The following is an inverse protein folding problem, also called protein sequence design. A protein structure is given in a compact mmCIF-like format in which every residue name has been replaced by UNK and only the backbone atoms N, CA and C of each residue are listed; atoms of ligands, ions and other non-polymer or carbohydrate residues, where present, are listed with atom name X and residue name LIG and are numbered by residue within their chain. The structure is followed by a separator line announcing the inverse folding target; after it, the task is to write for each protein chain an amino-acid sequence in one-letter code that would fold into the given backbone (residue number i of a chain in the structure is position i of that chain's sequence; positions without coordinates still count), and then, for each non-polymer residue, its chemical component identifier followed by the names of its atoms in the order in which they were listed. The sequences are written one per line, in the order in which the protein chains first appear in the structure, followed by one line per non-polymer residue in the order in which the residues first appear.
data_IF_393803243459
#
_entry.id   IF_393803243459
#
_cell.length_a   1.000
_cell.length_b   1.000
_cell.length_c   1.000
_cell.angle_alpha   90.00
_cell.angle_beta   90.00
_cell.angle_gamma   90.00
#
_symmetry.space_group_name_H-M   'P 1'
#
loop_
_entity.id
_entity.type
_entity.pdbx_description
1 polymer ?
#
# COMPACT_ATOMS: atom_id res chain seq x y z
N UNK A 1 43.50 34.90 -13.82
CA UNK A 1 43.66 34.76 -15.40
C UNK A 1 43.86 33.11 -16.21
N UNK A 2 44.54 32.52 -15.29
CA UNK A 2 44.39 31.07 -15.98
C UNK A 2 43.12 30.40 -16.00
N UNK A 3 42.30 30.53 -15.00
CA UNK A 3 40.82 30.01 -14.84
C UNK A 3 39.85 30.71 -16.17
N UNK A 4 40.27 31.83 -16.17
CA UNK A 4 39.57 32.74 -17.39
C UNK A 4 39.69 32.45 -18.77
N UNK A 5 41.33 31.84 -18.74
CA UNK A 5 41.72 31.20 -20.29
C UNK A 5 41.41 29.62 -20.44
N UNK A 6 41.27 29.04 -19.22
CA UNK A 6 41.08 27.60 -19.34
C UNK A 6 39.43 27.62 -20.08
N UNK A 7 38.11 28.13 -19.36
CA UNK A 7 36.99 28.12 -19.92
C UNK A 7 36.97 28.49 -21.10
N UNK A 8 37.58 29.90 -21.84
CA UNK A 8 37.34 30.73 -23.33
C UNK A 8 38.04 29.31 -23.79
N UNK A 9 38.95 28.59 -24.03
CA UNK A 9 39.52 27.17 -24.58
C UNK A 9 38.75 25.98 -24.92
N UNK A 10 38.03 25.80 -23.14
CA UNK A 10 37.52 24.94 -23.32
C UNK A 10 35.79 25.41 -24.40
N UNK A 11 35.68 26.54 -24.18
CA UNK A 11 34.21 27.07 -25.05
C UNK A 11 34.51 26.98 -26.59
N UNK A 12 35.76 27.43 -26.94
CA UNK A 12 36.17 26.64 -28.33
C UNK A 12 36.60 25.18 -28.78
N UNK A 13 36.90 25.04 -28.04
CA UNK A 13 37.32 23.24 -28.48
C UNK A 13 35.55 22.42 -28.65
N UNK A 14 34.71 23.31 -27.49
CA UNK A 14 33.11 22.73 -27.71
C UNK A 14 32.66 22.87 -29.01
N UNK A 15 32.66 24.49 -29.26
CA UNK A 15 32.52 25.20 -30.65
C UNK A 15 32.97 24.42 -31.60
N UNK A 16 34.06 24.04 -31.55
CA UNK A 16 34.75 23.06 -32.98
C UNK A 16 34.42 22.16 -33.06
N UNK A 17 33.77 21.14 -31.76
CA UNK A 17 33.51 19.95 -31.84
C UNK A 17 31.85 19.96 -32.43
N UNK A 18 31.20 20.75 -31.70
CA UNK A 18 29.96 20.79 -32.52
C UNK A 18 30.03 20.67 -34.00
N UNK A 19 30.61 21.76 -34.46
CA UNK A 19 31.09 22.51 -35.97
C UNK A 19 31.34 21.01 -36.57
N UNK A 20 32.56 19.62 -36.48
CA UNK A 20 33.01 18.99 -36.91
C UNK A 20 32.21 17.62 -37.27
N UNK A 21 30.56 17.82 -36.80
CA UNK A 21 29.23 17.01 -36.86
C UNK A 21 29.78 16.28 -35.50
N UNK A 22 30.31 16.17 -34.50
CA UNK A 22 30.38 15.90 -33.41
C UNK A 22 28.97 16.09 -32.07
N UNK A 23 28.09 17.34 -32.84
CA UNK A 23 26.98 17.80 -32.53
C UNK A 23 26.42 16.13 -31.46
N UNK A 24 26.22 15.17 -32.09
CA UNK A 24 25.41 13.59 -31.27
C UNK A 24 26.18 13.54 -29.89
N UNK A 25 27.48 13.58 -30.08
CA UNK A 25 28.09 13.07 -29.02
C UNK A 25 28.00 14.31 -27.69
N UNK A 26 27.92 15.55 -28.12
CA UNK A 26 27.72 16.64 -27.28
C UNK A 26 26.53 16.56 -26.63
N UNK A 27 25.10 16.31 -27.72
CA UNK A 27 23.80 15.90 -27.06
C UNK A 27 23.78 14.98 -26.10
N UNK A 28 24.81 13.39 -26.36
CA UNK A 28 24.74 12.49 -25.59
C UNK A 28 25.23 12.82 -24.22
N UNK A 29 26.00 13.91 -24.29
CA UNK A 29 26.91 14.27 -23.19
C UNK A 29 26.18 15.23 -22.63
N UNK A 30 25.24 16.18 -22.58
CA UNK A 30 24.18 17.58 -22.21
C UNK A 30 23.46 16.39 -21.35
N UNK A 31 22.54 15.07 -22.19
CA UNK A 31 21.40 14.32 -21.82
C UNK A 31 21.91 13.59 -20.56
N UNK A 32 23.18 12.84 -20.94
CA UNK A 32 23.97 12.47 -19.27
C UNK A 32 24.07 13.56 -17.95
N UNK A 33 24.11 14.70 -18.51
CA UNK A 33 24.59 15.68 -17.56
C UNK A 33 23.16 16.23 -16.60
N UNK A 34 22.39 16.34 -17.64
CA UNK A 34 20.41 16.59 -17.18
C UNK A 34 20.32 15.20 -16.74
N UNK A 35 20.52 13.99 -16.59
CA UNK A 35 19.87 12.94 -16.25
C UNK A 35 21.08 12.69 -14.37
N UNK A 36 22.03 12.99 -14.02
CA UNK A 36 23.51 13.39 -12.96
C UNK A 36 22.16 14.47 -12.32
N UNK A 37 21.99 15.86 -13.06
CA UNK A 37 21.39 16.57 -12.27
C UNK A 37 19.77 15.95 -11.39
N UNK A 38 19.01 15.50 -12.17
CA UNK A 38 17.96 14.84 -11.65
C UNK A 38 17.89 13.86 -10.74
N UNK A 39 19.36 13.12 -10.87
CA UNK A 39 19.60 11.63 -10.28
C UNK A 39 19.66 12.61 -8.77
N UNK A 40 20.76 13.39 -8.73
CA UNK A 40 21.22 14.25 -7.44
C UNK A 40 20.00 15.76 -7.09
N UNK A 41 18.88 15.17 -7.87
CA UNK A 41 17.90 16.24 -6.80
C UNK A 41 16.75 15.55 -5.83
N UNK A 42 16.16 15.94 -5.66
CA UNK A 42 14.62 15.61 -4.84
C UNK A 42 14.08 14.27 -5.48
N UNK A 43 13.74 14.33 -6.89
CA UNK A 43 13.73 13.52 -7.83
C UNK A 43 14.26 12.29 -8.04
N UNK A 44 16.11 12.39 -7.68
CA UNK A 44 16.58 11.33 -7.45
C UNK A 44 15.94 10.19 -7.04
N UNK A 45 15.18 10.32 -6.05
CA UNK A 45 13.96 9.33 -5.51
C UNK A 45 13.66 8.17 -6.41
N UNK A 46 13.40 8.73 -7.69
CA UNK A 46 12.65 7.54 -9.02
C UNK A 46 13.69 6.72 -9.36
N UNK A 47 14.72 7.19 -9.06
CA UNK A 47 15.72 6.46 -9.32
C UNK A 47 16.31 4.88 -8.26
N UNK A 48 15.63 5.04 -6.95
CA UNK A 48 15.84 4.43 -5.98
C UNK A 48 15.26 3.34 -6.09
N UNK A 49 14.52 2.84 -7.44
CA UNK A 49 14.36 1.21 -7.16
C UNK A 49 14.95 0.10 -7.42
N UNK A 50 15.91 0.22 -8.05
CA UNK A 50 17.13 -0.38 -8.15
C UNK A 50 17.90 -0.74 -6.78
N UNK A 51 18.78 -2.07 -6.88
CA UNK A 51 20.07 -1.87 -5.67
C UNK A 51 21.14 -1.63 -6.37
N UNK A 52 21.87 -0.72 -6.12
CA UNK A 52 23.09 0.39 -6.51
C UNK A 52 24.35 -0.34 -5.85
N UNK A 53 24.46 -1.96 -5.91
CA UNK A 53 25.26 -2.53 -5.47
C UNK A 53 25.62 -2.56 -3.95
N UNK A 54 24.60 -1.90 -2.75
CA UNK A 54 24.40 -2.20 -1.46
C UNK A 54 23.43 -3.12 -0.74
N UNK A 55 22.95 -3.75 -1.62
CA UNK A 55 22.05 -5.11 -1.28
C UNK A 55 20.77 -4.58 -0.85
N UNK A 56 20.68 -3.45 -0.82
CA UNK A 56 19.21 -2.71 -0.38
C UNK A 56 18.76 -1.72 -1.37
N UNK A 57 17.31 -1.99 -2.20
CA UNK A 57 16.51 -1.15 -2.53
C UNK A 57 15.33 -0.67 -1.98
N UNK A 58 14.71 0.74 -2.48
CA UNK A 58 13.50 1.48 -1.91
C UNK A 58 12.73 0.31 -1.47
N UNK A 59 12.46 -0.26 -2.39
CA UNK A 59 10.89 -1.32 -2.22
C UNK A 59 11.26 -2.36 -1.32
N UNK A 60 12.70 -2.59 -1.14
CA UNK A 60 13.00 -3.77 0.07
C UNK A 60 13.15 -3.08 1.41
N UNK A 61 13.38 -1.68 1.43
CA UNK A 61 13.36 -1.09 2.64
C UNK A 61 12.09 -0.78 3.12
N UNK A 62 10.84 -0.50 2.14
CA UNK A 62 9.45 0.21 2.43
C UNK A 62 9.08 -1.52 2.89
N UNK A 63 9.27 -2.51 2.26
CA UNK A 63 8.36 -3.71 2.95
C UNK A 63 9.29 -4.19 4.38
N UNK A 64 10.37 -3.93 4.69
CA UNK A 64 11.23 -4.17 5.98
C UNK A 64 10.29 -2.96 7.33
N UNK A 65 10.10 -1.66 6.58
CA UNK A 65 9.35 -0.74 7.44
C UNK A 65 8.02 -1.57 7.46
N UNK A 66 7.19 -1.94 7.17
CA UNK A 66 5.91 -2.35 6.61
C UNK A 66 6.26 -3.75 7.75
N UNK A 67 7.31 -4.16 7.69
CA UNK A 67 7.09 -5.81 8.59
C UNK A 67 7.51 -5.19 9.99
N UNK A 68 8.27 -4.30 10.41
CA UNK A 68 8.39 -3.62 11.53
C UNK A 68 7.22 -2.84 12.32
N UNK A 69 6.15 -1.71 11.35
CA UNK A 69 5.52 -1.21 11.39
C UNK A 69 4.38 -2.48 12.23
N UNK A 70 3.73 -3.34 11.20
CA UNK A 70 2.76 -4.61 11.94
C UNK A 70 3.22 -4.91 12.91
N UNK A 71 4.41 -5.54 13.18
CA UNK A 71 4.75 -5.97 14.53
C UNK A 71 4.53 -5.26 15.67
N UNK A 72 4.69 -3.98 15.32
CA UNK A 72 4.49 -3.05 16.38
C UNK A 72 3.04 -3.22 16.47
N UNK A 73 1.98 -3.09 15.74
CA UNK A 73 0.66 -3.38 16.33
C UNK A 73 0.19 -4.48 16.98
N UNK A 74 0.55 -5.80 16.30
CA UNK A 74 0.61 -6.98 16.56
C UNK A 74 0.92 -7.29 18.44
N UNK A 75 2.21 -6.31 18.80
CA UNK A 75 2.49 -6.27 19.89
C UNK A 75 1.72 -5.50 21.09
N UNK A 76 1.21 -4.44 20.70
CA UNK A 76 -0.06 -3.34 20.93
C UNK A 76 -0.95 -4.65 21.37
N UNK A 77 -1.93 -5.34 20.26
CA UNK A 77 -2.73 -6.25 20.32
C UNK A 77 -2.08 -7.06 22.15
N UNK A 78 -0.76 -7.56 21.53
CA UNK A 78 -0.61 -9.08 22.99
C UNK A 78 -0.32 -8.29 23.97
N UNK A 79 -0.31 -6.40 24.30
CA UNK A 79 -0.22 -6.10 25.03
C UNK A 79 -0.70 -6.42 26.77
N UNK A 80 -2.28 -6.48 26.03
CA UNK A 80 -3.30 -6.24 27.35
C UNK A 80 -4.51 -7.67 26.55
N UNK A 81 -5.42 -8.36 27.67
CA UNK A 81 -6.25 -9.47 27.70
C UNK A 81 -7.56 -8.53 26.87
N UNK A 82 -7.92 -8.90 26.11
CA UNK A 82 -9.46 -8.34 25.52
C UNK A 82 -10.14 -9.55 25.55
N UNK A 83 -11.92 -9.22 25.25
CA UNK A 83 -12.43 -9.74 24.52
C UNK A 83 -13.18 -9.63 23.23
N UNK A 84 -13.21 -7.86 22.65
CA UNK A 84 -13.34 -8.17 21.67
C UNK A 84 -11.94 -6.42 21.13
N UNK A 85 -11.69 -6.54 19.89
CA UNK A 85 -11.24 -5.46 19.45
C UNK A 85 -11.91 -4.82 18.42
N UNK A 86 -11.65 -3.19 18.89
CA UNK A 86 -12.09 -2.38 17.59
C UNK A 86 -10.73 -1.41 17.09
N UNK A 87 -10.66 -1.36 16.12
CA UNK A 87 -9.13 -0.24 14.78
C UNK A 87 -10.15 0.48 14.32
N UNK A 88 -9.38 1.86 13.94
CA UNK A 88 -9.54 2.83 12.99
C UNK A 88 -8.66 3.61 13.35
N UNK A 89 -8.97 4.73 12.18
CA UNK A 89 -7.63 5.53 11.15
C UNK A 89 -7.17 4.84 10.40
N UNK A 90 -5.93 5.66 10.00
CA UNK A 90 -5.32 5.24 9.25
C UNK A 90 -3.77 5.69 8.88
N UNK A 91 -2.95 5.11 8.13
CA UNK A 91 -1.33 5.36 7.89
C UNK A 91 -1.13 6.47 7.20
N UNK A 92 -0.48 6.84 7.05
CA UNK A 92 0.21 7.66 5.69
C UNK A 92 0.46 6.82 4.79
N UNK A 93 0.51 7.24 3.36
CA UNK A 93 0.58 6.77 2.55
C UNK A 93 2.37 7.03 1.76
N UNK A 94 2.68 5.58 1.28
CA UNK A 94 4.21 5.50 1.37
C UNK A 94 4.86 6.98 0.07
N UNK A 95 4.16 7.25 -0.86
CA UNK A 95 4.68 7.97 -1.50
C UNK A 95 4.62 9.32 -1.00
N UNK A 96 4.01 9.81 0.36
CA UNK A 96 3.83 11.06 0.78
C UNK A 96 4.95 10.68 1.94
N UNK A 97 5.79 9.41 2.42
CA UNK A 97 6.31 9.68 3.19
C UNK A 97 7.73 9.56 2.55
N UNK A 98 7.86 9.00 1.52
CA UNK A 98 9.11 9.31 0.52
C UNK A 98 9.10 10.72 0.01
N UNK A 99 8.19 11.14 -0.51
CA UNK A 99 8.27 12.92 -1.22
C UNK A 99 8.91 13.76 0.63
N UNK A 100 8.40 13.15 1.43
CA UNK A 100 8.98 13.89 2.52
C UNK A 100 10.21 13.80 3.03
N UNK A 101 10.53 12.95 2.80
CA UNK A 101 11.93 11.71 2.82
C UNK A 101 13.13 13.02 2.13
N UNK A 102 12.75 12.53 0.85
CA UNK A 102 13.21 13.43 -0.28
C UNK A 102 13.20 14.28 -0.28
N UNK A 103 12.63 15.32 0.28
CA UNK A 103 13.26 17.06 0.38
C UNK A 103 13.47 17.02 1.58
N UNK A 104 13.75 16.12 2.63
CA UNK A 104 14.16 16.93 3.69
C UNK A 104 15.73 16.65 3.72
N UNK A 105 16.26 15.29 2.88
CA UNK A 105 17.09 14.78 2.96
C UNK A 105 18.21 15.17 1.86
N UNK A 106 17.56 15.38 0.68
CA UNK A 106 18.01 15.92 -0.53
C UNK A 106 18.97 17.31 -0.31
N UNK A 107 17.95 18.28 0.15
CA UNK A 107 17.57 19.92 0.43
C UNK A 107 18.45 20.02 2.37
N UNK A 108 18.49 19.02 3.09
CA UNK A 108 19.74 18.90 4.32
C UNK A 108 20.26 20.58 4.32
N UNK A 109 20.22 21.47 4.75
CA UNK A 109 21.34 22.78 4.93
C UNK A 109 22.51 22.18 5.37
N UNK A 110 23.05 21.00 6.02
CA UNK A 110 24.09 20.38 7.34
C UNK A 110 24.58 19.75 5.86
N UNK A 111 23.94 18.68 5.68
CA UNK A 111 24.08 17.08 5.01
C UNK A 111 23.52 16.69 4.30
N UNK A 112 23.55 17.87 2.66
CA UNK A 112 22.72 17.20 1.80
C UNK A 112 22.89 16.01 1.22
N UNK A 113 22.47 15.07 1.15
CA UNK A 113 22.59 13.12 0.76
C UNK A 113 21.75 13.08 -0.72
N UNK A 114 22.17 12.29 -1.67
CA UNK A 114 21.49 11.92 -2.83
C UNK A 114 20.51 10.82 -2.51
N UNK A 115 19.16 10.89 -2.55
CA UNK A 115 18.00 9.80 -2.69
C UNK A 115 17.60 9.18 -3.73
N UNK A 116 18.90 8.26 -4.94
CA UNK A 116 18.92 7.82 -6.08
C UNK A 116 18.96 6.60 -5.13
N UNK A 117 19.89 6.22 -4.14
CA UNK A 117 20.77 4.93 -3.73
C UNK A 117 20.05 4.71 -2.44
N UNK A 118 20.11 3.58 -1.99
CA UNK A 118 20.03 2.95 -0.66
C UNK A 118 20.68 2.45 0.14
N UNK A 119 21.08 2.68 1.03
CA UNK A 119 22.01 2.08 2.22
C UNK A 119 21.53 2.56 3.57
N UNK A 120 21.98 1.70 5.13
CA UNK A 120 21.80 1.49 6.27
C UNK A 120 21.46 2.44 6.49
N UNK A 121 22.58 3.36 6.43
CA UNK A 121 21.96 4.68 7.09
C UNK A 121 21.01 5.81 6.20
N UNK A 122 20.61 5.46 5.41
CA UNK A 122 19.30 6.36 4.47
C UNK A 122 17.96 5.53 5.07
N UNK A 123 18.54 4.20 5.25
CA UNK A 123 16.94 3.23 5.49
C UNK A 123 17.14 3.63 7.03
N UNK A 124 17.87 4.12 7.85
CA UNK A 124 17.28 4.17 9.26
C UNK A 124 16.77 5.62 8.99
N UNK A 125 17.13 6.63 8.28
CA UNK A 125 16.81 8.03 8.08
C UNK A 125 15.10 7.92 7.72
N UNK A 126 14.71 6.96 7.00
CA UNK A 126 13.68 7.05 6.23
C UNK A 126 12.60 6.90 7.13
N UNK A 127 12.99 5.64 7.91
CA UNK A 127 12.22 4.89 9.27
C UNK A 127 12.17 5.55 10.22
N UNK A 128 13.19 6.84 10.56
CA UNK A 128 12.09 7.40 11.56
C UNK A 128 11.30 8.51 11.49
N UNK A 129 11.80 9.00 9.63
CA UNK A 129 10.60 10.06 9.25
C UNK A 129 8.71 9.21 8.99
N UNK A 130 9.38 7.79 8.76
CA UNK A 130 7.95 7.03 8.85
C UNK A 130 7.03 7.04 10.09
N UNK A 131 8.05 6.75 11.35
CA UNK A 131 7.41 6.99 12.69
C UNK A 131 7.67 7.88 13.32
N UNK A 132 7.87 9.43 12.63
CA UNK A 132 7.40 10.55 12.75
C UNK A 132 6.40 11.35 12.38
N UNK A 133 5.77 10.33 11.42
CA UNK A 133 4.63 10.46 10.41
C UNK A 133 3.58 9.32 11.10
N UNK A 134 3.32 8.62 11.47
CA UNK A 134 2.62 7.18 11.86
C UNK A 134 2.70 7.41 13.41
N UNK A 135 1.51 7.13 14.35
CA UNK A 135 1.04 6.83 15.34
C UNK A 135 0.00 5.49 15.47
N UNK A 136 0.24 4.76 16.07
CA UNK A 136 -0.25 3.75 17.12
C UNK A 136 -0.87 4.25 18.51
N UNK A 137 -2.24 4.20 18.57
CA UNK A 137 -2.14 4.61 20.06
C UNK A 137 -3.64 3.47 21.09
N UNK A 138 -3.63 3.26 21.76
CA UNK A 138 -4.60 1.78 22.24
C UNK A 138 -4.95 2.19 23.78
N UNK A 139 -6.35 1.83 23.72
CA UNK A 139 -7.02 2.03 25.07
C UNK A 139 -7.89 1.08 25.45
N UNK A 140 -8.19 0.72 26.49
CA UNK A 140 -9.80 -0.32 26.98
C UNK A 140 -10.24 0.03 27.59
N UNK A 141 -11.44 -0.31 27.19
CA UNK A 141 -12.93 -0.16 28.12
C UNK A 141 -13.12 -1.37 29.18
N UNK A 142 -13.96 -1.89 29.93
CA UNK A 142 -14.40 -2.73 30.65
C UNK A 142 -15.97 -2.49 31.28
N UNK A 143 -16.99 -3.29 30.48
CA UNK A 143 -17.71 -3.27 30.84
C UNK A 143 -18.40 -4.20 31.57
N UNK A 144 -19.08 -4.30 32.64
CA UNK A 144 -20.06 -5.16 33.62
C UNK A 144 -20.99 -5.53 33.18
N UNK A 145 -21.72 -6.63 33.08
CA UNK A 145 -23.31 -6.94 33.17
C UNK A 145 -23.71 -8.11 34.30
N UNK A 146 -24.45 -8.00 35.18
CA UNK A 146 -24.98 -8.44 35.64
C UNK A 146 -25.73 -9.87 34.79
N UNK A 147 -25.22 -10.90 34.77
CA UNK A 147 -26.77 -12.13 34.52
C UNK A 147 -27.11 -12.92 35.43
N UNK A 148 -28.40 -12.91 35.59
CA UNK A 148 -29.00 -13.47 36.13
C UNK A 148 -29.35 -15.13 35.85
N UNK A 149 -28.79 -15.89 36.63
CA UNK A 149 -29.52 -17.44 36.14
C UNK A 149 -29.78 -18.07 37.00
N UNK A 150 -31.30 -18.38 36.69
CA UNK A 150 -32.39 -19.26 37.58
C UNK A 150 -32.25 -20.90 37.42
N UNK A 151 -32.08 -21.54 38.55
CA UNK A 151 -31.90 -22.90 38.85
C UNK A 151 -33.02 -23.48 39.45
N UNK A 152 -33.57 -24.54 38.98
CA UNK A 152 -34.20 -25.43 39.69
C UNK A 152 -33.65 -26.63 40.77
N UNK A 153 -33.89 -26.14 41.81
CA UNK A 153 -33.27 -27.30 43.34
C UNK A 153 -33.23 -28.88 42.97
N UNK A 154 -34.69 -29.03 42.13
CA UNK A 154 -35.43 -30.08 41.95
C UNK A 154 -36.54 -30.92 43.00
N UNK A 155 -36.64 -29.29 44.20
CA UNK A 155 -37.47 -29.79 44.91
C UNK A 155 -38.45 -28.48 44.58
N UNK A 156 -38.76 -28.10 42.98
CA UNK A 156 -39.62 -26.50 42.64
C UNK A 156 -39.23 -24.99 43.40
N UNK A 157 -37.74 -25.30 44.08
CA UNK A 157 -37.53 -24.01 44.80
C UNK A 157 -36.56 -23.24 43.58
N UNK A 158 -37.11 -21.87 43.08
CA UNK A 158 -35.95 -21.58 42.04
C UNK A 158 -34.80 -20.97 43.07
N UNK A 159 -33.43 -21.29 42.42
CA UNK A 159 -32.34 -20.67 42.99
C UNK A 159 -32.10 -19.82 42.17
N UNK A 160 -32.07 -18.63 42.17
CA UNK A 160 -31.55 -17.17 41.62
C UNK A 160 -30.05 -16.86 41.98
N UNK A 161 -28.98 -17.40 41.04
CA UNK A 161 -27.55 -17.00 40.98
C UNK A 161 -27.02 -15.66 40.19
N UNK A 162 -26.66 -14.50 40.60
CA UNK A 162 -26.36 -13.24 39.75
C UNK A 162 -24.78 -13.67 39.45
N UNK A 163 -24.47 -13.60 38.11
CA UNK A 163 -23.01 -13.98 38.05
C UNK A 163 -22.46 -12.49 37.36
N UNK A 164 -21.38 -11.76 37.93
CA UNK A 164 -20.83 -10.55 36.91
C UNK A 164 -20.14 -10.70 35.83
N UNK A 165 -20.55 -10.63 34.59
CA UNK A 165 -19.86 -10.89 33.72
C UNK A 165 -19.08 -9.69 33.23
N UNK A 166 -17.77 -9.49 32.71
CA UNK A 166 -16.91 -8.61 32.51
C UNK A 166 -16.52 -8.45 31.02
N UNK A 167 -16.57 -7.74 30.25
CA UNK A 167 -16.16 -7.67 28.70
C UNK A 167 -15.04 -6.79 29.03
N UNK A 168 -14.23 -6.75 28.08
CA UNK A 168 -13.13 -5.93 28.02
C UNK A 168 -13.08 -5.64 26.35
N UNK A 169 -12.67 -4.16 25.98
CA UNK A 169 -12.81 -4.08 24.54
C UNK A 169 -11.69 -3.45 24.65
N UNK A 170 -10.62 -3.98 23.44
CA UNK A 170 -9.40 -3.26 23.49
C UNK A 170 -9.72 -2.23 22.23
N UNK A 171 -9.63 -0.67 21.85
CA UNK A 171 -9.44 -0.04 21.18
C UNK A 171 -8.31 1.13 20.85
N UNK A 172 -7.78 0.41 19.34
CA UNK A 172 -6.50 0.72 18.36
C UNK A 172 -6.64 2.09 17.02
N UNK A 173 -6.42 3.12 17.65
CA UNK A 173 -6.33 4.16 16.63
C UNK A 173 -4.79 4.33 15.76
N UNK A 174 -5.24 3.68 14.74
CA UNK A 174 -3.57 4.29 14.31
C UNK A 174 -3.99 5.77 12.88
N UNK A 175 -3.54 6.53 13.53
CA UNK A 175 -3.27 8.16 12.68
C UNK A 175 -2.07 8.46 12.27
N UNK A 176 -1.80 9.92 10.95
CA UNK A 176 -0.69 9.94 10.44
C UNK A 176 -0.76 11.67 10.46
N UNK A 177 0.14 11.68 10.03
CA UNK A 177 0.40 13.62 9.91
C UNK A 177 0.08 13.53 8.57
N UNK A 178 -0.30 14.51 7.60
CA UNK A 178 -0.07 14.71 6.65
C UNK A 178 0.71 15.01 5.69
N UNK A 179 1.30 15.47 4.70
CA UNK A 179 2.32 16.23 4.25
C UNK A 179 2.69 17.38 4.50
N UNK A 180 1.57 18.53 4.95
CA UNK A 180 1.51 19.47 5.06
C UNK A 180 2.43 20.12 6.69
N UNK A 181 1.76 18.75 7.55
CA UNK A 181 1.71 18.93 8.64
C UNK A 181 3.48 18.39 8.88
N UNK A 182 4.14 17.52 8.48
CA UNK A 182 5.66 17.41 7.87
C UNK A 182 6.12 18.47 7.65
N UNK A 183 6.13 19.40 6.70
CA UNK A 183 6.63 20.22 5.85
C UNK A 183 6.06 21.27 7.52
N UNK A 184 5.45 21.45 7.73
CA UNK A 184 5.69 22.71 9.14
C UNK A 184 6.31 21.95 10.10
N UNK A 185 6.73 20.70 10.85
CA UNK A 185 7.54 20.56 11.92
C UNK A 185 8.69 20.94 11.56
N UNK A 186 8.64 20.40 10.11
CA UNK A 186 10.39 20.31 10.01
C UNK A 186 10.53 22.16 9.24
N UNK A 187 9.77 22.65 9.48
CA UNK A 187 10.16 24.34 8.94
C UNK A 187 10.74 24.53 7.43
N UNK A 188 10.12 23.66 6.66
CA UNK A 188 10.14 23.54 5.03
C UNK A 188 10.35 24.99 4.64
N UNK A 189 10.84 25.55 4.30
CA UNK A 189 10.60 26.63 3.21
C UNK A 189 9.58 26.36 2.16
N UNK A 190 9.45 27.41 1.32
CA UNK A 190 8.38 27.63 -0.12
C UNK A 190 8.90 26.32 -0.80
N UNK A 191 10.41 27.00 -1.53
CA UNK A 191 10.77 25.88 -2.29
C UNK A 191 10.62 24.53 -2.12
N UNK A 192 11.15 24.22 -0.95
CA UNK A 192 10.90 22.78 -0.55
C UNK A 192 9.23 22.03 -0.25
N UNK A 193 8.45 23.17 -0.15
CA UNK A 193 6.96 22.74 -0.61
C UNK A 193 6.20 22.74 -1.72
N UNK A 194 6.85 23.52 -2.85
CA UNK A 194 7.12 23.43 -4.19
C UNK A 194 7.37 21.77 -4.64
N UNK A 195 8.81 21.68 -4.02
CA UNK A 195 9.12 20.32 -4.60
C UNK A 195 8.29 19.14 -4.06
N UNK A 196 7.85 19.11 -2.96
CA UNK A 196 7.11 18.26 -2.14
C UNK A 196 5.42 18.02 -3.61
N UNK A 197 5.03 19.44 -3.48
CA UNK A 197 3.95 19.25 -4.99
C UNK A 197 3.96 18.85 -5.82
N UNK A 198 5.48 18.91 -6.77
CA UNK A 198 5.87 18.62 -7.74
C UNK A 198 5.73 17.31 -7.67
N UNK A 199 6.40 16.70 -6.94
CA UNK A 199 6.88 14.95 -6.16
C UNK A 199 5.40 14.22 -6.41
N UNK A 200 4.44 14.77 -5.74
CA UNK A 200 3.10 14.44 -5.65
C UNK A 200 2.35 14.53 -6.63
N UNK A 201 2.19 15.29 -7.85
CA UNK A 201 0.84 15.44 -8.99
C UNK A 201 0.88 13.89 -9.33
N UNK A 202 -0.37 13.41 -9.89
CA UNK A 202 -0.66 12.42 -10.31
C UNK A 202 0.09 11.98 -11.86
N UNK A 203 0.80 12.88 -12.28
CA UNK A 203 1.75 12.96 -13.18
C UNK A 203 2.43 11.81 -12.98
N UNK A 204 3.50 11.77 -11.95
CA UNK A 204 4.33 10.90 -11.16
C UNK A 204 4.16 9.38 -10.13
N UNK A 205 2.30 9.10 -10.20
CA UNK A 205 2.41 7.72 -9.58
C UNK A 205 3.22 6.96 -10.33
N UNK A 206 2.83 7.01 -11.56
CA UNK A 206 3.67 5.69 -12.06
C UNK A 206 5.28 5.47 -11.93
N UNK A 207 5.89 7.01 -11.98
CA UNK A 207 7.43 6.61 -10.79
C UNK A 207 7.16 6.36 -9.64
N UNK A 208 6.13 6.98 -8.88
CA UNK A 208 6.54 6.12 -7.51
C UNK A 208 5.51 5.03 -7.36
N UNK A 209 5.42 3.91 -8.29
CA UNK A 209 4.87 2.47 -8.23
C UNK A 209 6.39 2.18 -8.78
N UNK A 210 6.67 2.42 -9.49
CA UNK A 210 8.33 1.60 -9.87
C UNK A 210 9.44 1.83 -8.75
N UNK A 211 9.56 3.11 -7.93
CA UNK A 211 9.91 3.34 -6.89
C UNK A 211 9.58 2.17 -5.29
N UNK A 212 8.48 2.15 -5.09
CA UNK A 212 7.76 1.72 -4.22
C UNK A 212 7.64 -0.50 -3.96
N UNK A 213 7.74 -0.51 -5.66
CA UNK A 213 7.54 -1.84 -5.89
C UNK A 213 8.19 -2.49 -6.69
N UNK A 214 9.55 -1.84 -7.34
CA UNK A 214 10.67 -2.29 -8.26
C UNK A 214 9.45 -2.43 -10.00
N UNK A 215 8.29 -1.89 -10.12
CA UNK A 215 7.48 -2.26 -11.06
C UNK A 215 7.57 -1.39 -12.56
N UNK A 216 8.53 -1.61 -13.55
CA UNK A 216 8.08 -0.92 -14.88
C UNK A 216 7.49 -0.44 -15.08
N UNK A 217 7.44 -0.20 -16.75
CA UNK A 217 6.04 -0.34 -17.82
C UNK A 217 5.47 -1.93 -18.01
N UNK A 218 4.95 -2.65 -16.82
CA UNK A 218 4.68 -3.84 -16.82
C UNK A 218 3.02 -3.85 -16.73
N UNK A 219 1.83 -5.63 -16.67
CA UNK A 219 1.10 -5.55 -17.00
C UNK A 219 0.05 -5.72 -15.36
N UNK A 220 1.06 -5.86 -14.30
CA UNK A 220 1.12 -6.21 -13.11
C UNK A 220 0.86 -4.74 -11.41
N UNK A 221 0.37 -3.22 -12.64
CA UNK A 221 -0.28 -1.98 -11.68
C UNK A 221 -1.19 -2.59 -10.71
N UNK A 222 -1.88 -3.03 -10.39
CA UNK A 222 -2.76 -3.79 -9.85
C UNK A 222 -2.40 -4.02 -8.49
N UNK A 223 -1.65 -5.01 -8.46
CA UNK A 223 -0.84 -5.56 -7.74
C UNK A 223 -0.38 -4.99 -6.80
N UNK A 224 0.55 -3.78 -7.35
CA UNK A 224 1.47 -2.87 -6.56
C UNK A 224 0.61 -1.71 -6.03
N UNK A 225 -0.57 -1.71 -6.73
CA UNK A 225 -1.46 -0.51 -5.77
C UNK A 225 -2.28 -1.38 -4.73
N UNK A 226 -2.85 -2.68 -4.97
CA UNK A 226 -3.24 -3.27 -3.69
C UNK A 226 -2.40 -3.31 -2.60
N UNK A 227 -0.90 -4.17 -2.64
CA UNK A 227 0.62 -4.07 -2.02
C UNK A 227 0.40 -2.81 -1.16
N UNK A 228 0.46 -1.70 -1.80
CA UNK A 228 0.33 -0.06 -1.00
C UNK A 228 -0.35 0.25 -0.06
N UNK A 229 -1.63 -0.49 0.12
CA UNK A 229 -2.54 -0.45 1.01
C UNK A 229 -2.47 -1.50 2.46
N UNK A 230 -1.89 -2.44 2.43
CA UNK A 230 -1.55 -3.06 3.33
C UNK A 230 -1.33 -2.57 4.86
N UNK A 231 -1.91 -2.64 5.81
CA UNK A 231 -2.35 -2.03 7.09
C UNK A 231 -3.49 -0.78 6.85
N UNK A 232 -3.86 -0.77 6.10
CA UNK A 232 -5.39 -0.05 6.11
C UNK A 232 -6.21 -0.59 6.89
N UNK A 233 -6.83 -0.12 7.78
CA UNK A 233 -8.32 -0.90 8.69
C UNK A 233 -9.71 0.04 8.44
N UNK A 234 -10.41 -0.79 8.63
CA UNK A 234 -11.97 -0.40 8.67
C UNK A 234 -12.42 0.25 6.93
N UNK A 235 -11.87 0.12 6.09
CA UNK A 235 -11.61 0.11 4.55
C UNK A 235 -12.27 1.97 4.09
N UNK A 236 -12.02 2.45 4.82
CA UNK A 236 -12.92 4.12 4.69
C UNK A 236 -12.43 4.86 3.60
N UNK A 237 -11.24 4.46 3.25
CA UNK A 237 -11.32 5.53 2.04
C UNK A 237 -11.38 4.45 1.08
N UNK A 238 -11.90 3.49 1.09
CA UNK A 238 -12.50 2.88 -0.49
C UNK A 238 -14.01 2.79 -0.35
N UNK A 239 -14.81 2.08 0.61
CA UNK A 239 -15.95 2.66 0.64
C UNK A 239 -17.13 3.72 0.54
N UNK A 240 -15.89 5.04 1.13
CA UNK A 240 -16.53 6.51 0.73
C UNK A 240 -16.26 6.85 -0.52
N UNK A 241 -15.29 6.20 -1.00
CA UNK A 241 -14.63 6.63 -2.48
C UNK A 241 -15.35 6.24 -3.48
N UNK A 242 -16.30 5.06 -3.33
CA UNK A 242 -17.16 4.52 -3.68
C UNK A 242 -18.70 4.77 -4.12
N UNK A 243 -19.03 5.44 -2.88
CA UNK A 243 -19.86 6.14 -2.50
C UNK A 243 -21.09 6.18 -1.45
N UNK A 244 -20.63 5.09 -0.90
CA UNK A 244 -21.22 4.46 0.69
C UNK A 244 -21.31 5.69 1.65
N UNK A 245 -22.46 5.92 2.45
CA UNK A 245 -22.19 7.12 3.64
C UNK A 245 -21.87 6.59 5.07
N UNK A 246 -21.34 5.09 4.95
CA UNK A 246 -21.18 4.61 6.36
C UNK A 246 -20.26 3.21 5.90
N UNK A 247 -20.16 2.24 6.62
CA UNK A 247 -19.28 1.05 6.56
C UNK A 247 -20.01 0.08 6.08
N UNK A 248 -19.82 -0.58 5.30
CA UNK A 248 -19.90 -1.99 4.60
C UNK A 248 -19.22 -3.05 4.35
N UNK A 249 -19.48 -4.01 3.95
CA UNK A 249 -18.48 -5.24 3.41
C UNK A 249 -17.68 -4.52 2.41
N UNK A 250 -16.36 -4.30 2.32
CA UNK A 250 -15.62 -3.60 1.24
C UNK A 250 -14.57 -4.04 0.24
N UNK A 251 -14.66 -5.35 0.19
CA UNK A 251 -13.77 -6.14 -0.18
C UNK A 251 -13.51 -5.87 -1.90
N UNK A 252 -14.95 -5.74 -2.33
CA UNK A 252 -15.03 -5.71 -3.69
C UNK A 252 -14.72 -3.97 -4.30
N UNK A 253 -15.29 -2.89 -3.28
CA UNK A 253 -14.56 -1.44 -3.09
C UNK A 253 -13.30 -1.56 -3.21
N UNK A 254 -12.53 -1.82 -2.47
CA UNK A 254 -10.96 -2.29 -2.30
C UNK A 254 -10.43 -2.67 -4.23
N UNK A 255 -10.84 -3.69 -4.42
CA UNK A 255 -10.21 -4.07 -5.63
C UNK A 255 -10.86 -2.96 -6.71
N UNK A 256 -11.95 -2.28 -6.62
CA UNK A 256 -12.48 -1.30 -7.72
C UNK A 256 -11.34 0.12 -7.35
N UNK A 257 -11.26 0.38 -6.21
CA UNK A 257 -10.70 1.16 -5.93
C UNK A 257 -8.88 1.34 -6.56
N UNK A 258 -8.70 0.03 -6.40
CA UNK A 258 -7.64 -0.25 -7.11
C UNK A 258 -7.42 0.15 -8.44
N UNK A 259 -8.28 -0.63 -9.68
CA UNK A 259 -8.58 -0.52 -11.08
C UNK A 259 -8.79 0.73 -10.68
N UNK A 260 -9.41 1.76 -10.17
CA UNK A 260 -9.66 3.66 -10.57
C UNK A 260 -8.06 3.98 -10.36
N UNK A 261 -7.25 3.57 -9.59
CA UNK A 261 -6.30 3.88 -9.47
C UNK A 261 -5.02 3.91 -10.89
N UNK A 262 -5.79 2.72 -11.36
CA UNK A 262 -4.76 1.96 -12.23
C UNK A 262 -5.14 2.45 -13.75
N UNK A 263 -5.98 2.81 -13.44
CA UNK A 263 -7.04 3.77 -14.59
C UNK A 263 -7.91 2.32 -15.39
N UNK A 264 -7.74 1.67 -14.82
CA UNK A 264 -8.20 0.31 -15.57
C UNK A 264 -9.64 0.12 -15.87
N UNK A 265 -10.95 1.10 -15.06
CA UNK A 265 -12.05 1.30 -14.92
C UNK A 265 -12.47 1.87 -16.47
N UNK A 266 -11.54 3.23 -16.35
CA UNK A 266 -12.10 4.10 -17.95
C UNK A 266 -11.62 3.41 -18.82
N UNK A 267 -11.04 2.63 -18.62
CA UNK A 267 -9.99 1.81 -20.12
C UNK A 267 -10.71 0.49 -20.14
N UNK A 268 -12.05 -0.10 -19.44
CA UNK A 268 -12.46 -1.15 -19.74
C UNK A 268 -11.47 -2.51 -18.88
N UNK A 269 -10.80 -2.24 -18.85
CA UNK A 269 -10.26 -3.40 -18.55
C UNK A 269 -10.47 -4.29 -17.18
N UNK A 270 -11.44 -3.86 -15.53
CA UNK A 270 -11.83 -4.14 -14.44
C UNK A 270 -13.06 -3.48 -14.34
N UNK A 271 -14.28 -4.26 -13.67
CA UNK A 271 -15.12 -2.86 -13.75
C UNK A 271 -15.21 -2.39 -12.35
N UNK A 272 -15.69 -1.36 -12.55
CA UNK A 272 -16.50 -0.54 -11.10
C UNK A 272 -17.82 -1.47 -10.48
N UNK A 273 -17.33 -2.21 -9.20
CA UNK A 273 -18.17 -2.98 -8.32
C UNK A 273 -17.46 -2.81 -6.80
N UNK A 274 -19.58 -2.95 -6.26
CA UNK A 274 -19.18 -3.10 -4.85
C UNK A 274 -19.72 -4.74 -4.87
N UNK A 275 -20.35 -5.28 -5.26
CA UNK A 275 -20.33 -6.81 -5.05
C UNK A 275 -19.86 -7.81 -6.16
N UNK A 276 -19.38 -9.07 -5.18
CA UNK A 276 -18.21 -9.84 -5.75
C UNK A 276 -19.06 -10.59 -6.82
N UNK A 277 -20.61 -10.84 -6.64
CA UNK A 277 -21.53 -11.50 -7.58
C UNK A 277 -21.77 -10.81 -8.82
N UNK A 278 -21.52 -9.31 -8.92
CA UNK A 278 -21.28 -8.83 -10.22
C UNK A 278 -20.28 -8.40 -10.68
N UNK A 279 -19.14 -8.67 -9.79
CA UNK A 279 -17.49 -9.05 -10.59
C UNK A 279 -17.12 -9.55 -11.64
N UNK A 280 -18.04 -11.13 -10.70
CA UNK A 280 -17.46 -12.26 -11.29
C UNK A 280 -18.71 -12.06 -12.84
N UNK A 281 -19.99 -11.74 -12.67
CA UNK A 281 -20.45 -11.89 -13.70
C UNK A 281 -20.00 -10.74 -15.05
N UNK A 282 -19.27 -10.18 -14.85
CA UNK A 282 -19.01 -9.09 -15.38
C UNK A 282 -17.84 -9.92 -16.33
N UNK A 283 -16.68 -10.69 -15.91
CA UNK A 283 -15.64 -11.45 -16.04
C UNK A 283 -16.47 -12.55 -17.34
N UNK A 284 -17.12 -13.14 -16.18
CA UNK A 284 -17.36 -14.63 -17.16
C UNK A 284 -18.27 -14.29 -18.37
N UNK A 285 -19.23 -12.86 -18.38
CA UNK A 285 -19.77 -12.45 -19.28
C UNK A 285 -18.90 -12.21 -20.83
N UNK A 286 -17.76 -11.98 -20.46
CA UNK A 286 -16.60 -11.54 -21.43
C UNK A 286 -15.34 -12.45 -22.03
N UNK A 287 -15.97 -13.57 -21.60
CA UNK A 287 -15.16 -15.31 -21.42
C UNK A 287 -13.71 -14.69 -20.83
N UNK A 288 -13.71 -13.82 -19.82
CA UNK A 288 -12.59 -13.45 -19.09
C UNK A 288 -12.55 -14.35 -18.05
N UNK A 289 -12.65 -15.89 -17.56
CA UNK A 289 -12.82 -16.06 -16.21
C UNK A 289 -12.04 -17.30 -16.33
N UNK A 290 -11.21 -18.01 -15.24
CA UNK A 290 -11.06 -19.33 -15.19
C UNK A 290 -11.55 -19.83 -13.90
N UNK A 291 -11.19 -21.23 -13.84
CA UNK A 291 -11.77 -22.18 -12.54
C UNK A 291 -10.50 -22.10 -12.06
N UNK A 292 -10.80 -22.59 -10.73
CA UNK A 292 -10.25 -22.64 -9.22
C UNK A 292 -9.25 -23.28 -9.50
N UNK A 293 -9.15 -24.70 -10.54
CA UNK A 293 -8.22 -25.74 -10.76
C UNK A 293 -6.74 -25.06 -11.38
N UNK A 294 -6.82 -23.70 -12.15
CA UNK A 294 -5.73 -23.09 -12.71
C UNK A 294 -5.06 -22.31 -11.75
N UNK A 295 -3.76 -22.16 -12.28
CA UNK A 295 -2.65 -21.41 -11.88
C UNK A 295 -2.57 -20.26 -12.01
N UNK A 296 -3.14 -19.21 -11.79
CA UNK A 296 -3.32 -17.81 -12.15
C UNK A 296 -2.21 -17.16 -11.98
N UNK A 297 -2.16 -15.81 -12.69
CA UNK A 297 -1.12 -15.24 -12.76
C UNK A 297 -1.40 -13.64 -11.93
N UNK A 298 -0.55 -12.89 -11.75
CA UNK A 298 -0.54 -11.84 -10.82
C UNK A 298 -1.24 -10.84 -11.86
N UNK A 299 -2.26 -9.80 -10.67
CA UNK A 299 -2.73 -8.80 -11.27
C UNK A 299 -4.64 -9.74 -11.50
N UNK A 300 -4.68 -11.13 -11.85
CA UNK A 300 -5.87 -11.84 -11.62
C UNK A 300 -6.64 -11.36 -10.66
N UNK A 301 -8.10 -11.24 -10.77
CA UNK A 301 -9.18 -10.91 -9.73
C UNK A 301 -9.41 -12.46 -9.02
N UNK A 302 -9.19 -12.53 -8.10
CA UNK A 302 -9.61 -14.06 -7.55
C UNK A 302 -10.69 -13.83 -6.47
N UNK A 303 -11.64 -14.73 -6.70
CA UNK A 303 -13.14 -14.45 -6.18
C UNK A 303 -13.29 -16.01 -4.87
N UNK A 304 -14.11 -15.81 -3.82
CA UNK A 304 -14.40 -16.81 -3.29
C UNK A 304 -15.91 -17.26 -3.00
N UNK A 305 -15.97 -18.24 -2.48
CA UNK A 305 -17.64 -19.04 -2.84
C UNK A 305 -17.40 -19.89 -1.44
N UNK A 306 -17.44 -19.15 0.06
CA UNK A 306 -17.06 -19.71 1.20
C UNK A 306 -17.79 -20.63 1.93
N UNK A 307 -17.51 -21.80 2.70
CA UNK A 307 -18.28 -22.70 3.42
C UNK A 307 -18.53 -22.40 4.80
N UNK A 308 -19.41 -21.36 4.92
CA UNK A 308 -19.96 -20.92 6.38
C UNK A 308 -21.13 -21.26 6.38
N UNK A 309 -22.08 -22.46 6.37
CA UNK A 309 -23.34 -22.50 6.39
C UNK A 309 -24.62 -22.00 7.71
N UNK A 310 -23.17 -21.42 8.56
CA UNK A 310 -24.09 -20.87 10.01
C UNK A 310 -23.41 -19.22 10.28
N UNK A 311 -23.04 -18.81 9.18
CA UNK A 311 -22.24 -17.26 9.21
C UNK A 311 -23.21 -16.36 8.46
N UNK A 312 -22.83 -15.37 7.77
CA UNK A 312 -23.67 -14.03 6.98
C UNK A 312 -22.96 -14.74 5.53
N UNK A 313 -22.03 -15.59 5.18
CA UNK A 313 -21.56 -16.03 4.48
C UNK A 313 -22.69 -17.39 3.13
N UNK A 314 -23.41 -17.65 4.28
CA UNK A 314 -23.62 -19.09 3.85
C UNK A 314 -23.22 -20.61 3.48
N UNK A 315 -23.82 -21.27 3.18
CA UNK A 315 -23.04 -22.67 2.47
C UNK A 315 -22.31 -22.20 1.09
N UNK A 316 -21.68 -23.05 0.59
CA UNK A 316 -20.57 -23.08 -0.79
C UNK A 316 -22.00 -23.21 -1.87
N UNK A 317 -22.57 -21.78 -2.26
CA UNK A 317 -23.88 -22.20 -3.00
C UNK A 317 -23.17 -21.33 -4.66
N UNK A 318 -22.10 -21.33 -5.01
CA UNK A 318 -21.94 -20.70 -6.23
C UNK A 318 -21.63 -19.30 -6.60
N UNK A 319 -22.05 -18.66 -5.66
CA UNK A 319 -22.12 -17.36 -5.59
C UNK A 319 -20.55 -16.22 -5.05
N UNK A 320 -20.14 -15.80 -5.24
CA UNK A 320 -19.03 -15.05 -4.38
C UNK A 320 -19.22 -14.17 -3.62
N UNK A 321 -18.51 -14.62 -2.75
CA UNK A 321 -18.43 -13.93 -1.47
C UNK A 321 -17.55 -12.83 -0.86
N UNK A 322 -16.77 -13.22 -1.68
CA UNK A 322 -15.23 -11.97 -1.37
C UNK A 322 -14.62 -12.18 -2.56
N UNK A 323 -13.47 -11.26 -2.58
CA UNK A 323 -13.17 -10.90 -3.69
C UNK A 323 -11.60 -10.48 -3.30
N UNK A 324 -10.51 -11.00 -4.21
CA UNK A 324 -9.17 -10.12 -3.69
C UNK A 324 -8.16 -10.00 -5.43
N UNK A 325 -7.05 -9.59 -5.13
CA UNK A 325 -5.66 -9.59 -6.42
C UNK A 325 -5.18 -10.56 -5.92
N UNK A 326 -4.73 -11.26 -7.25
CA UNK A 326 -3.63 -12.18 -6.97
C UNK A 326 -2.03 -11.54 -7.00
N UNK A 327 -1.38 -11.90 -6.02
CA UNK A 327 -0.16 -11.24 -5.92
C UNK A 327 1.06 -11.85 -6.66
N UNK A 328 1.28 -12.77 -6.47
CA UNK A 328 1.72 -14.02 -6.94
C UNK A 328 1.71 -15.34 -6.93
N UNK A 329 2.22 -16.43 -7.67
CA UNK A 329 1.74 -17.70 -7.53
C UNK A 329 3.58 -18.26 -7.27
N UNK A 330 3.74 -19.16 -6.57
CA UNK A 330 4.80 -19.98 -6.03
C UNK A 330 5.14 -21.43 -4.67
N UNK A 331 5.47 -22.38 -5.91
CA UNK A 331 5.27 -23.39 -5.25
C UNK A 331 4.02 -23.73 -5.33
N UNK A 332 2.81 -24.04 -5.89
CA UNK A 332 1.77 -24.07 -6.20
C UNK A 332 0.42 -23.47 -5.02
N UNK A 333 1.13 -22.64 -4.12
CA UNK A 333 0.32 -21.30 -3.43
C UNK A 333 0.28 -20.39 -4.16
N UNK A 334 -0.98 -19.94 -4.01
CA UNK A 334 -1.05 -18.50 -4.46
C UNK A 334 -1.56 -17.36 -3.41
N UNK A 335 -0.42 -16.33 -3.65
CA UNK A 335 -0.49 -15.37 -2.59
C UNK A 335 -1.40 -14.03 -3.09
N UNK A 336 -2.49 -13.81 -2.35
CA UNK A 336 -3.27 -12.46 -2.35
C UNK A 336 -3.06 -11.51 -1.53
N UNK A 337 -3.71 -10.21 -2.17
CA UNK A 337 -4.00 -9.02 -1.34
C UNK A 337 -5.46 -8.83 -1.50
N UNK A 338 -5.68 -8.85 0.06
CA UNK A 338 -7.25 -8.38 -0.10
C UNK A 338 -7.67 -7.76 1.07
N UNK A 339 -9.13 -6.93 0.69
CA UNK A 339 -8.74 -5.75 1.34
C UNK A 339 -10.74 -6.44 2.19
N UNK A 340 -10.64 -5.66 3.42
CA UNK A 340 -11.96 -5.93 4.15
C UNK A 340 -11.53 -7.68 4.66
N UNK A 341 -10.38 -8.57 4.66
CA UNK A 341 -9.98 -9.34 5.30
C UNK A 341 -9.65 -9.18 6.69
N UNK A 342 -10.78 -9.63 7.97
CA UNK A 342 -10.67 -9.41 8.69
C UNK A 342 -10.81 -7.65 9.46
N UNK A 343 -11.49 -7.04 8.50
CA UNK A 343 -11.53 -5.29 8.33
C UNK A 343 -9.93 -4.65 8.19
N UNK A 344 -9.30 -5.26 7.47
CA UNK A 344 -8.01 -4.71 6.98
C UNK A 344 -7.76 -5.32 5.60
N UNK A 345 -6.59 -4.21 5.12
CA UNK A 345 -6.14 -4.98 3.95
C UNK A 345 -4.67 -5.84 4.19
N UNK A 346 -4.77 -6.79 3.73
CA UNK A 346 -3.48 -7.84 4.18
C UNK A 346 -3.37 -9.00 3.18
N UNK A 347 -2.41 -9.06 3.00
CA UNK A 347 -1.74 -10.59 2.67
C UNK A 347 -2.50 -11.91 3.10
N UNK A 348 -2.99 -13.13 1.86
CA UNK A 348 -3.52 -14.57 2.36
C UNK A 348 -2.76 -15.34 1.23
N UNK A 349 -2.95 -16.21 1.64
CA UNK A 349 -2.22 -17.77 0.70
C UNK A 349 -3.53 -19.16 1.20
N UNK A 350 -3.22 -19.25 -0.32
CA UNK A 350 -4.21 -20.54 -0.46
C UNK A 350 -3.41 -21.42 -1.52
N UNK A 351 -3.56 -22.99 -1.07
CA UNK A 351 -3.35 -23.98 -2.39
C UNK A 351 -4.19 -23.45 -3.86
N UNK A 352 -3.26 -23.63 -4.85
CA UNK A 352 -4.11 -23.32 -6.32
C UNK A 352 -5.20 -24.70 -6.17
N UNK A 353 -6.30 -24.58 -6.80
CA UNK A 353 -7.22 -25.51 -6.43
C UNK A 353 -8.15 -25.28 -5.19
N UNK A 354 -7.68 -24.20 -3.97
CA UNK A 354 -8.46 -24.62 -2.62
C UNK A 354 -10.09 -24.78 -2.82
N UNK A 355 -10.87 -25.18 -1.97
CA UNK A 355 -12.01 -25.37 -2.48
C UNK A 355 -13.04 -24.22 -2.29
N UNK A 356 -12.55 -23.33 -1.37
CA UNK A 356 -13.06 -21.96 -1.52
C UNK A 356 -13.16 -21.22 -2.20
N UNK A 357 -12.43 -21.28 -3.51
CA UNK A 357 -11.85 -20.26 -4.80
C UNK A 357 -12.64 -20.78 -5.48
N UNK A 358 -13.30 -19.63 -5.51
CA UNK A 358 -14.74 -19.90 -7.32
C UNK A 358 -14.23 -19.74 -8.27
N UNK A 359 -12.70 -18.85 -8.40
CA UNK A 359 -12.33 -18.60 -9.65
C UNK A 359 -11.57 -17.40 -9.65
N UNK A 360 -11.28 -17.20 -11.06
CA UNK A 360 -10.79 -15.66 -11.48
C UNK A 360 -10.90 -14.73 -12.29
N UNK A 361 -10.96 -13.66 -12.18
CA UNK A 361 -11.42 -12.89 -13.22
C UNK A 361 -10.22 -12.31 -14.10
N UNK A 362 -10.16 -12.92 -15.44
CA UNK A 362 -8.37 -12.49 -16.61
C UNK A 362 -9.06 -11.07 -17.27
N UNK A 363 -8.62 -10.02 -16.03
CA UNK A 363 -8.52 -9.10 -17.01
C UNK A 363 -7.32 -8.65 -18.13
N UNK A 364 -7.78 -8.09 -19.68
CA UNK A 364 -6.74 -7.94 -20.74
C UNK A 364 -6.19 -5.98 -20.35
N UNK A 365 -5.10 -6.43 -19.71
CA UNK A 365 -4.47 -5.43 -19.46
C UNK A 365 -3.65 -4.52 -20.85
#
# INVERSE_FOLDING_TARGET
MAAIKAIIAATKALIAAIAAGGWVAVLVIVIIILIALLAGSVFGIFFSGEDSGTGLSMPMVVQEINADYDAQLEAEKASVSYDSLEMSGSRAVWKEVLAVYAVKINTDPDNPQEVATMDDAKKQLLSDIFWEMNSISSHTETDSTTVTTETDDGHGNIITTETTETTTTLYITVSHKTVDEMAAQYGFTQQQKDYLTDLLKDENNQLWSTVLYGIGYSDDQIVTVALSQIGNYGGEPYWSWYGFGSRVEWCACFVSWCANECGYIDNGVIPKFAGCVLGTQWFKDRGQWMDNSAEPSPGMIIFFDWDNPGGSSGPQDGEADHVGIVEKVENGIVYTVEGNSGDSVRINSYSVGYYEILGYGVPQY
#
